data_IF_545287044288
#
_entry.id   IF_545287044288
#
_cell.length_a   1.000
_cell.length_b   1.000
_cell.length_c   1.000
_cell.angle_alpha   90.00
_cell.angle_beta   90.00
_cell.angle_gamma   90.00
#
_symmetry.space_group_name_H-M   'P 1'
#
loop_
_entity.id
_entity.type
_entity.pdbx_description
1 polymer ?
#
# COMPACT_ATOMS: atom_id res chain seq x y z
N UNK A 1 -2.93 17.43 -0.60
CA UNK A 1 -1.81 16.02 -0.22
C UNK A 1 -0.44 16.38 0.26
N UNK A 2 0.14 16.24 1.58
CA UNK A 2 1.69 16.44 0.94
C UNK A 2 2.53 15.72 0.28
N UNK A 3 3.32 16.62 -0.58
CA UNK A 3 4.14 16.07 -1.27
C UNK A 3 4.92 14.71 -0.60
N UNK A 4 5.82 14.44 0.44
CA UNK A 4 5.78 13.32 1.16
C UNK A 4 4.80 12.47 1.05
N UNK A 5 3.66 12.33 0.99
CA UNK A 5 2.73 11.44 0.92
C UNK A 5 2.56 10.71 -0.68
N UNK A 6 2.88 11.44 -1.40
CA UNK A 6 2.58 10.85 -2.80
C UNK A 6 3.92 10.75 -3.51
N UNK A 7 5.26 10.69 -3.01
CA UNK A 7 6.57 9.78 -3.16
C UNK A 7 6.86 9.17 -2.86
N UNK A 8 6.04 8.54 -1.34
CA UNK A 8 5.60 7.50 -0.48
C UNK A 8 4.85 6.29 -1.64
N UNK A 9 3.67 6.75 -2.16
CA UNK A 9 2.58 5.99 -2.69
C UNK A 9 3.56 5.82 -4.39
N UNK A 10 4.22 6.54 -4.81
CA UNK A 10 5.00 6.29 -6.23
C UNK A 10 5.98 5.36 -5.40
N UNK A 11 6.59 5.53 -4.63
CA UNK A 11 8.11 4.31 -4.54
C UNK A 11 7.31 3.03 -4.02
N UNK A 12 6.29 2.81 -3.26
CA UNK A 12 5.69 1.57 -2.96
C UNK A 12 5.08 0.77 -3.86
N UNK A 13 4.27 1.61 -5.36
CA UNK A 13 3.77 1.25 -6.25
C UNK A 13 5.03 0.48 -7.01
N UNK A 14 6.04 1.40 -7.53
CA UNK A 14 7.41 0.52 -7.89
C UNK A 14 7.94 -0.65 -7.66
N UNK A 15 7.86 -0.49 -6.04
CA UNK A 15 8.12 -1.70 -5.14
C UNK A 15 7.68 -2.89 -5.48
N UNK A 16 6.17 -2.79 -5.48
CA UNK A 16 5.14 -3.81 -5.38
C UNK A 16 5.00 -4.20 -7.14
N UNK A 17 5.07 -3.51 -8.03
CA UNK A 17 5.64 -3.69 -9.58
C UNK A 17 6.92 -4.69 -9.72
N UNK A 18 7.63 -4.47 -8.85
CA UNK A 18 9.06 -5.08 -8.90
C UNK A 18 8.68 -6.61 -8.26
N UNK A 19 7.50 -6.75 -7.53
CA UNK A 19 7.76 -8.00 -6.71
C UNK A 19 7.02 -9.18 -7.96
N UNK A 20 6.09 -8.12 -8.92
CA UNK A 20 5.58 -9.19 -9.77
C UNK A 20 6.74 -10.10 -10.56
N UNK A 21 8.19 -9.82 -10.76
CA UNK A 21 9.01 -10.21 -11.48
C UNK A 21 9.80 -11.45 -10.66
N UNK A 22 9.93 -12.56 -11.18
CA UNK A 22 10.62 -13.75 -10.56
C UNK A 22 11.72 -13.64 -9.47
N UNK A 23 11.45 -13.04 -8.27
CA UNK A 23 12.49 -12.43 -7.27
C UNK A 23 13.05 -13.43 -6.44
N UNK A 24 14.25 -13.89 -5.84
CA UNK A 24 14.35 -14.88 -4.93
C UNK A 24 13.58 -14.11 -3.39
N UNK A 25 12.95 -15.45 -2.57
CA UNK A 25 11.94 -14.86 -1.33
C UNK A 25 12.57 -14.24 -0.24
N UNK A 26 14.03 -14.23 -0.25
CA UNK A 26 14.49 -13.03 0.64
C UNK A 26 14.27 -11.52 0.53
N UNK A 27 13.89 -11.49 -0.96
CA UNK A 27 14.31 -10.01 -1.39
C UNK A 27 12.55 -10.01 -1.45
N UNK A 28 11.44 -10.62 -1.73
CA UNK A 28 10.37 -10.56 -1.15
C UNK A 28 9.75 -9.93 -0.13
N UNK A 29 9.99 -10.77 1.05
CA UNK A 29 10.18 -10.47 2.23
C UNK A 29 10.58 -8.55 2.79
N UNK A 30 11.84 -8.87 2.65
CA UNK A 30 12.61 -7.43 2.45
C UNK A 30 11.60 -6.30 1.58
N UNK A 31 11.08 -6.43 0.49
CA UNK A 31 9.77 -5.76 -0.20
C UNK A 31 8.55 -5.62 1.17
N UNK A 32 8.55 -6.26 1.27
CA UNK A 32 7.27 -6.19 2.40
C UNK A 32 6.82 -6.03 3.53
N UNK A 33 7.87 -5.94 4.04
CA UNK A 33 8.66 -4.91 4.96
C UNK A 33 8.65 -3.42 4.73
N UNK A 34 9.20 -3.20 3.69
CA UNK A 34 9.29 -2.02 3.18
C UNK A 34 7.55 -1.66 2.99
N UNK A 35 7.00 -2.00 2.10
CA UNK A 35 5.62 -2.13 2.01
C UNK A 35 4.33 -1.92 3.40
N UNK A 36 4.73 -2.69 4.55
CA UNK A 36 3.82 -2.82 5.67
C UNK A 36 4.63 -1.07 6.43
N UNK A 37 6.09 -0.74 6.36
CA UNK A 37 5.76 0.30 6.72
C UNK A 37 5.56 1.28 6.21
N UNK A 38 5.69 1.67 4.70
CA UNK A 38 5.14 2.70 4.20
C UNK A 38 3.43 2.79 3.80
N UNK A 39 2.85 1.74 4.15
CA UNK A 39 1.47 1.38 4.53
C UNK A 39 0.92 1.73 5.84
N UNK A 40 2.15 1.19 7.06
CA UNK A 40 1.82 2.34 8.19
C UNK A 40 1.60 4.18 8.16
N UNK A 41 2.70 3.89 7.98
CA UNK A 41 2.90 6.04 7.67
C UNK A 41 1.92 6.40 6.96
N UNK A 42 1.26 5.96 5.83
CA UNK A 42 -0.05 6.23 4.97
C UNK A 42 -1.06 5.99 5.84
N UNK A 43 -1.42 5.32 6.84
CA UNK A 43 -2.27 5.03 7.84
C UNK A 43 -2.09 6.53 9.02
N UNK A 44 -1.14 6.32 9.64
CA UNK A 44 -1.25 7.33 10.58
C UNK A 44 -1.71 8.79 9.44
N UNK A 45 -0.64 8.80 8.55
CA UNK A 45 -1.12 10.39 8.13
C UNK A 45 -2.79 10.70 7.55
N UNK A 46 -3.72 10.09 7.63
CA UNK A 46 -4.98 9.95 7.07
C UNK A 46 -5.64 9.38 8.29
N UNK A 47 -5.24 9.00 9.80
CA UNK A 47 -5.77 9.00 10.72
C UNK A 47 -6.80 9.26 11.01
N UNK A 48 -6.58 11.15 10.98
CA UNK A 48 -7.24 12.35 11.69
C UNK A 48 -7.98 13.05 10.41
N UNK A 49 -7.70 12.58 9.09
CA UNK A 49 -8.16 13.17 7.72
C UNK A 49 -9.17 12.50 7.15
N UNK A 50 -9.05 11.16 7.05
CA UNK A 50 -10.22 10.44 6.66
C UNK A 50 -9.60 8.85 6.93
N UNK A 51 -11.47 8.95 7.76
CA UNK A 51 -11.31 7.39 8.54
C UNK A 51 -11.37 6.00 7.65
N UNK A 52 -11.53 6.53 6.41
CA UNK A 52 -11.76 5.28 5.02
C UNK A 52 -10.23 4.95 5.01
N UNK A 53 -9.92 5.91 4.52
CA UNK A 53 -8.12 5.58 3.72
C UNK A 53 -7.36 5.49 5.09
N UNK A 54 -7.74 5.26 6.09
CA UNK A 54 -6.85 5.02 7.47
C UNK A 54 -7.26 3.99 7.49
N UNK A 55 -7.62 3.03 7.21
CA UNK A 55 -8.66 1.50 7.84
C UNK A 55 -8.14 0.90 6.27
N UNK A 56 -8.25 1.55 5.28
CA UNK A 56 -7.36 0.96 3.91
C UNK A 56 -6.16 0.80 3.70
N UNK A 57 -5.26 1.39 4.38
CA UNK A 57 -3.97 1.90 4.65
C UNK A 57 -3.33 0.93 5.82
N UNK A 58 -4.55 0.94 6.66
CA UNK A 58 -3.84 -0.06 7.80
C UNK A 58 -4.14 -1.58 7.32
N UNK A 59 -5.49 -2.04 7.22
CA UNK A 59 -5.52 -3.12 6.70
C UNK A 59 -4.40 -3.51 5.67
N UNK A 60 -3.97 -2.88 4.80
CA UNK A 60 -3.23 -3.35 4.20
C UNK A 60 -1.62 -3.51 4.12
N UNK A 61 -1.28 -2.64 5.50
CA UNK A 61 0.48 -2.60 6.54
C UNK A 61 -0.01 -4.30 7.05
N UNK A 62 -1.02 -3.79 8.00
CA UNK A 62 -1.55 -5.78 8.74
C UNK A 62 -0.93 -6.71 7.60
N UNK A 63 -1.92 -6.59 6.15
CA UNK A 63 -2.20 -8.00 5.51
C UNK A 63 -0.42 -7.99 4.71
N UNK A 64 0.18 -7.38 3.98
CA UNK A 64 1.25 -7.43 3.51
C UNK A 64 2.59 -7.34 4.86
N UNK A 65 2.56 -7.62 5.70
CA UNK A 65 3.14 -7.98 6.82
C UNK A 65 4.14 -9.15 6.95
N UNK A 66 5.41 -8.70 6.93
CA UNK A 66 6.42 -10.33 6.95
C UNK A 66 6.63 -10.96 8.20
N UNK A 67 5.83 -10.41 9.17
CA UNK A 67 6.04 -10.72 10.58
C UNK A 67 4.76 -12.29 10.77
N UNK A 68 3.86 -11.94 10.27
CA UNK A 68 2.90 -12.76 10.04
C UNK A 68 3.04 -13.49 8.46
N UNK A 69 3.29 -14.71 8.78
CA UNK A 69 3.41 -15.77 7.95
C UNK A 69 2.01 -16.40 7.32
N UNK A 70 1.88 -15.34 6.21
CA UNK A 70 0.43 -15.59 5.89
C UNK A 70 0.61 -16.82 4.16
N UNK A 71 0.96 -18.22 4.54
CA UNK A 71 1.02 -18.90 3.49
C UNK A 71 0.04 -18.57 1.99
N UNK A 72 0.08 -17.59 1.39
CA UNK A 72 -0.80 -17.44 0.36
C UNK A 72 0.52 -17.82 -0.77
N UNK A 73 0.13 -18.62 -1.91
CA UNK A 73 1.12 -19.27 -2.75
C UNK A 73 1.40 -17.88 -3.69
N UNK A 74 3.05 -18.26 -4.35
CA UNK A 74 3.17 -16.66 -5.13
C UNK A 74 2.51 -16.26 -5.60
N UNK A 75 0.99 -16.92 -6.41
CA UNK A 75 -0.05 -16.61 -7.60
C UNK A 75 -0.80 -15.12 -6.81
N UNK A 76 -0.74 -15.80 -5.34
CA UNK A 76 -2.12 -14.93 -4.64
C UNK A 76 -1.55 -13.66 -4.57
N UNK A 77 -0.03 -13.81 -3.90
CA UNK A 77 0.63 -12.68 -3.18
C UNK A 77 0.51 -11.91 -4.67
N UNK A 78 1.10 -12.10 -5.79
CA UNK A 78 1.43 -11.34 -6.95
C UNK A 78 -0.02 -10.86 -7.61
N UNK A 79 -1.07 -11.36 -7.56
CA UNK A 79 -2.32 -10.68 -7.25
C UNK A 79 -2.43 -9.29 -6.49
N UNK A 80 -2.44 -10.08 -5.36
CA UNK A 80 -2.16 -8.81 -4.32
C UNK A 80 -1.87 -7.29 -4.39
N UNK A 81 -0.25 -7.38 -4.83
CA UNK A 81 0.78 -6.77 -5.48
C UNK A 81 -0.31 -5.95 -6.52
N UNK A 82 -0.74 -6.13 -7.73
CA UNK A 82 -1.34 -5.59 -8.47
C UNK A 82 -2.36 -4.82 -8.07
N UNK A 83 -2.99 -5.50 -7.01
CA UNK A 83 -4.31 -4.73 -6.50
C UNK A 83 -3.59 -3.26 -5.70
N UNK A 84 -3.06 -3.92 -5.00
CA UNK A 84 -2.23 -2.64 -4.02
C UNK A 84 -1.66 -1.39 -4.92
N UNK A 85 -0.67 -1.60 -5.76
CA UNK A 85 -0.42 -1.00 -6.76
C UNK A 85 -1.51 0.06 -7.79
N UNK A 86 -2.67 -1.02 -8.32
CA UNK A 86 -3.72 0.36 -8.73
C UNK A 86 -4.59 0.86 -7.56
N UNK A 87 -4.31 0.74 -6.57
CA UNK A 87 -4.95 0.99 -5.11
C UNK A 87 -4.09 2.66 -4.75
N UNK A 88 -2.85 2.51 -4.72
CA UNK A 88 -2.06 3.07 -4.51
C UNK A 88 -1.74 4.37 -5.57
N UNK A 89 -1.63 3.99 -6.61
CA UNK A 89 -1.62 4.94 -8.26
C UNK A 89 -3.74 6.16 -8.12
N UNK A 90 -4.59 5.02 -8.27
CA UNK A 90 -5.76 5.48 -8.14
C UNK A 90 -5.83 6.19 -7.15
N UNK A 91 -5.21 6.03 -5.45
CA UNK A 91 -5.55 7.05 -4.90
C UNK A 91 -4.36 8.66 -4.66
N UNK A 92 -3.30 8.62 -5.59
CA UNK A 92 -2.77 9.27 -6.42
C UNK A 92 -3.81 10.80 -7.14
N UNK A 93 -4.62 10.28 -7.49
CA UNK A 93 -5.61 10.83 -8.49
C UNK A 93 -6.91 11.59 -7.97
N UNK A 94 -7.14 10.55 -6.80
CA UNK A 94 -8.19 10.83 -5.71
C UNK A 94 -8.06 11.83 -4.52
N UNK A 95 -8.36 12.92 -5.01
CA UNK A 95 -8.35 14.05 -3.61
C UNK A 95 -9.35 14.25 -2.88
N UNK A 96 -9.12 14.15 -1.85
CA UNK A 96 -9.98 14.18 -0.50
C UNK A 96 -11.02 15.60 -0.47
N UNK A 97 -10.57 16.58 -1.15
CA UNK A 97 -11.60 17.37 -1.34
C UNK A 97 -13.22 17.14 -1.99
N UNK A 98 -13.11 16.53 -2.80
CA UNK A 98 -14.21 16.20 -3.62
C UNK A 98 -15.79 15.38 -2.72
N UNK A 99 -14.93 14.71 -1.53
CA UNK A 99 -16.67 13.93 -0.61
C UNK A 99 -16.64 14.74 0.52
N UNK A 100 -16.52 16.31 0.30
CA UNK A 100 -17.80 16.81 1.52
C UNK A 100 -18.40 17.83 0.66
N UNK A 101 -18.48 17.78 -0.55
CA UNK A 101 -19.12 19.17 -1.17
C UNK A 101 -20.70 18.21 -1.94
N UNK A 102 -20.74 17.37 -2.11
CA UNK A 102 -22.20 16.55 -2.10
C UNK A 102 -22.88 16.25 -0.91
N UNK A 103 -22.74 16.75 0.02
CA UNK A 103 -24.03 16.83 1.17
C UNK A 103 -24.52 17.99 1.62
#
# INVERSE_FOLDING_TARGET
MPKTEKFIKIILSVLLLVCLLDMPYGYYQLIKFFGMVGFGILAYNNYKKNEVWFVVWLASAILINPIFKIYLGRELWNFLDVIWAILLITSLFVNPKKSLKEL
#
